data_IF_643419751555
#
_entry.id   IF_643419751555
#
_cell.length_a   1.000
_cell.length_b   1.000
_cell.length_c   1.000
_cell.angle_alpha   90.00
_cell.angle_beta   90.00
_cell.angle_gamma   90.00
#
_symmetry.space_group_name_H-M   'P 1'
#
loop_
_entity.id
_entity.type
_entity.pdbx_description
1 polymer ?
#
# COMPACT_ATOMS: atom_id res chain seq x y z
N UNK A 1 -13.97 -8.26 -10.82
CA UNK A 1 -13.72 -6.49 -10.88
C UNK A 1 -12.51 -6.65 -9.57
N UNK A 2 -12.29 -5.78 -9.93
CA UNK A 2 -10.98 -5.72 -8.92
C UNK A 2 -10.98 -4.27 -8.04
N UNK A 3 -10.71 -4.76 -6.94
CA UNK A 3 -10.44 -3.48 -5.59
C UNK A 3 -9.37 -3.08 -6.05
N UNK A 4 -9.19 -2.05 -6.54
CA UNK A 4 -8.08 -0.77 -6.32
C UNK A 4 -8.14 -0.48 -4.83
N UNK A 5 -6.90 -0.09 -4.40
CA UNK A 5 -6.58 0.38 -3.24
C UNK A 5 -7.05 1.58 -3.74
N UNK A 6 -8.26 2.43 -2.94
CA UNK A 6 -7.90 3.96 -3.11
C UNK A 6 -6.62 3.77 -1.73
N UNK A 7 -5.93 4.75 -2.31
CA UNK A 7 -4.60 5.00 -1.88
C UNK A 7 -5.40 6.16 -0.89
N UNK A 8 -5.19 5.66 0.76
CA UNK A 8 -5.58 6.81 1.44
C UNK A 8 -4.43 7.79 1.58
N UNK A 9 -4.74 8.65 0.66
CA UNK A 9 -4.09 9.72 1.49
C UNK A 9 -3.64 9.81 2.96
N UNK A 10 -3.23 9.24 3.35
CA UNK A 10 -3.19 9.34 4.29
C UNK A 10 -1.77 10.15 5.35
N UNK A 11 -1.25 11.00 4.78
CA UNK A 11 0.08 11.26 4.85
C UNK A 11 0.32 12.89 3.84
N UNK A 12 -0.66 13.88 4.58
CA UNK A 12 0.01 15.26 4.96
C UNK A 12 1.05 15.44 5.35
N UNK A 13 1.80 15.33 4.72
CA UNK A 13 3.01 15.65 5.47
C UNK A 13 3.57 17.12 5.64
N UNK A 14 2.61 17.72 6.70
CA UNK A 14 2.69 18.95 7.13
C UNK A 14 4.62 19.05 7.77
N UNK A 15 5.42 19.29 6.83
CA UNK A 15 6.21 19.50 7.41
C UNK A 15 6.41 20.82 8.19
N UNK A 16 5.79 20.38 9.55
CA UNK A 16 6.09 21.33 10.87
C UNK A 16 7.35 20.19 11.16
N UNK A 17 8.90 20.74 11.08
CA UNK A 17 9.71 20.29 11.54
C UNK A 17 9.37 20.08 12.79
N UNK A 18 9.90 18.82 13.54
CA UNK A 18 9.99 18.89 14.98
C UNK A 18 11.29 18.74 15.55
N UNK A 19 11.42 19.91 16.38
CA UNK A 19 12.17 19.92 17.03
C UNK A 19 12.54 18.59 17.68
N UNK A 20 13.72 18.29 17.68
CA UNK A 20 14.53 16.84 18.40
C UNK A 20 15.21 15.87 17.26
N UNK A 21 16.64 15.83 17.36
CA UNK A 21 17.50 15.21 17.00
C UNK A 21 17.54 14.30 15.56
N UNK A 22 17.67 15.42 14.55
CA UNK A 22 18.47 15.20 13.61
C UNK A 22 18.35 16.27 12.67
N UNK A 23 19.25 17.18 12.81
CA UNK A 23 19.28 18.58 11.32
C UNK A 23 18.34 17.62 10.66
N UNK A 24 17.45 18.05 9.66
CA UNK A 24 16.51 18.07 8.75
C UNK A 24 17.78 18.72 7.26
N UNK A 25 17.86 17.68 6.31
CA UNK A 25 18.28 17.92 5.19
C UNK A 25 18.11 19.61 5.00
N UNK A 26 19.09 20.46 4.76
CA UNK A 26 19.05 21.97 4.07
C UNK A 26 19.32 21.92 2.45
N UNK A 27 18.36 22.20 1.24
CA UNK A 27 19.00 22.39 0.44
C UNK A 27 20.17 23.12 0.15
N UNK A 28 21.07 22.71 -1.03
CA UNK A 28 22.59 23.38 -0.94
C UNK A 28 22.07 24.59 -1.81
N UNK A 29 21.19 25.28 -2.41
CA UNK A 29 20.98 26.25 -3.05
C UNK A 29 19.78 26.95 -3.13
N UNK A 30 19.51 28.05 -3.53
CA UNK A 30 18.42 28.35 -3.71
C UNK A 30 17.36 27.89 -4.60
N UNK A 31 18.18 27.60 -6.04
CA UNK A 31 17.45 27.09 -7.20
C UNK A 31 17.06 25.28 -6.63
N UNK A 32 18.00 24.69 -6.01
CA UNK A 32 17.24 23.27 -5.72
C UNK A 32 16.05 23.90 -4.43
N UNK A 33 16.28 24.52 -3.77
CA UNK A 33 15.04 24.93 -2.77
C UNK A 33 13.63 25.36 -3.33
N UNK A 34 13.47 26.14 -4.51
CA UNK A 34 12.77 26.63 -5.53
C UNK A 34 12.50 25.44 -6.15
N UNK A 35 13.15 24.61 -6.37
CA UNK A 35 12.68 22.98 -7.11
C UNK A 35 12.03 21.90 -6.56
N UNK A 36 12.33 22.08 -4.97
CA UNK A 36 11.69 20.99 -3.65
C UNK A 36 10.26 21.51 -3.33
N UNK A 37 10.48 23.07 -3.93
CA UNK A 37 9.12 23.82 -3.18
C UNK A 37 8.12 23.55 -4.48
N UNK A 38 8.49 23.41 -5.38
CA UNK A 38 7.26 22.78 -6.99
C UNK A 38 6.91 21.51 -6.35
N UNK A 39 7.77 20.31 -5.69
CA UNK A 39 7.16 19.08 -5.67
C UNK A 39 6.14 19.20 -4.25
N UNK A 40 6.50 20.11 -3.67
CA UNK A 40 5.58 19.90 -2.51
C UNK A 40 3.83 21.04 -2.99
N UNK A 41 4.19 21.77 -3.80
CA UNK A 41 2.99 22.40 -4.38
C UNK A 41 2.55 21.01 -5.50
N UNK A 42 2.96 20.70 -5.69
CA UNK A 42 1.87 20.23 -7.05
C UNK A 42 1.53 18.67 -6.15
N UNK A 43 2.19 17.89 -4.98
CA UNK A 43 1.62 17.26 -4.11
C UNK A 43 0.31 18.24 -3.08
N UNK A 44 0.37 19.00 -2.86
CA UNK A 44 -0.43 19.83 -2.30
C UNK A 44 -1.39 19.73 -3.14
N UNK A 45 -1.79 19.99 -4.83
CA UNK A 45 -2.70 20.03 -5.45
C UNK A 45 -2.92 18.49 -5.62
N UNK A 46 -2.76 17.44 -5.48
CA UNK A 46 -3.06 16.04 -6.32
C UNK A 46 -2.67 16.48 -7.55
N UNK A 47 -1.62 16.97 -7.97
CA UNK A 47 -1.10 16.95 -9.22
C UNK A 47 0.23 15.89 -9.50
N UNK A 48 -0.77 14.41 -9.73
CA UNK A 48 0.54 13.38 -9.04
C UNK A 48 1.20 13.52 -10.60
N UNK A 49 1.01 13.61 -11.73
CA UNK A 49 2.06 14.35 -12.62
C UNK A 49 3.04 15.48 -12.51
N UNK A 50 2.82 16.24 -12.29
CA UNK A 50 3.37 17.71 -11.78
C UNK A 50 4.19 16.99 -10.89
N UNK A 51 3.90 16.20 -9.96
CA UNK A 51 4.90 15.91 -8.93
C UNK A 51 5.54 15.08 -9.05
N UNK A 52 5.27 13.87 -9.96
CA UNK A 52 6.77 13.06 -10.72
C UNK A 52 7.64 13.60 -11.43
N UNK A 53 6.97 14.69 -12.54
CA UNK A 53 7.83 16.10 -13.09
C UNK A 53 9.07 16.73 -12.52
N UNK A 54 7.98 17.65 -11.23
CA UNK A 54 8.94 18.33 -10.53
C UNK A 54 9.92 17.16 -9.49
N UNK A 55 9.68 16.38 -9.22
CA UNK A 55 10.36 15.37 -8.55
C UNK A 55 11.65 14.61 -9.46
N UNK A 56 11.39 14.08 -10.91
CA UNK A 56 12.07 14.15 -11.67
C UNK A 56 13.80 15.38 -11.95
N UNK A 57 13.01 16.68 -12.36
CA UNK A 57 13.74 17.75 -12.36
C UNK A 57 14.84 17.63 -11.37
N UNK A 58 14.36 17.21 -9.79
CA UNK A 58 15.11 17.79 -8.79
C UNK A 58 16.13 16.77 -8.99
N UNK A 59 15.91 15.39 -9.22
CA UNK A 59 16.91 14.13 -9.21
C UNK A 59 18.05 14.07 -10.06
N UNK A 60 17.28 14.88 -11.21
CA UNK A 60 18.22 15.17 -12.88
C UNK A 60 19.50 16.12 -12.94
N UNK A 61 18.99 17.53 -11.81
CA UNK A 61 19.49 19.00 -11.78
C UNK A 61 20.65 18.97 -10.51
N UNK A 62 20.37 18.22 -9.34
CA UNK A 62 20.92 18.30 -8.29
C UNK A 62 20.74 16.70 -7.83
N UNK A 63 21.62 16.20 -8.09
CA UNK A 63 22.10 14.68 -8.22
C UNK A 63 22.71 14.52 -6.77
N UNK A 64 23.41 15.54 -6.43
CA UNK A 64 24.25 14.90 -4.69
C UNK A 64 22.82 15.45 -3.72
N UNK A 65 21.40 15.53 -4.20
CA UNK A 65 20.66 16.31 -3.17
C UNK A 65 20.21 15.00 -1.69
N UNK A 66 19.92 15.45 -0.94
CA UNK A 66 20.04 14.99 0.45
C UNK A 66 18.65 14.17 0.64
N UNK A 67 18.07 15.14 -0.38
CA UNK A 67 16.38 14.47 -0.70
C UNK A 67 16.22 13.46 -1.39
N UNK A 68 16.92 12.91 -1.81
CA UNK A 68 16.77 11.63 -3.03
C UNK A 68 16.10 10.53 -2.51
N UNK A 69 16.30 10.02 -1.40
CA UNK A 69 15.42 8.28 -0.60
C UNK A 69 13.94 9.39 -0.05
N UNK A 70 13.62 10.44 0.17
CA UNK A 70 12.33 11.33 0.39
C UNK A 70 11.71 11.45 -1.23
N UNK A 71 12.09 11.70 -2.31
CA UNK A 71 11.77 12.57 -3.24
C UNK A 71 11.05 10.89 -4.17
N UNK A 72 12.30 10.16 -4.34
CA UNK A 72 11.87 8.48 -4.71
C UNK A 72 10.48 7.76 -3.82
N UNK A 73 10.22 7.86 -2.51
CA UNK A 73 9.47 7.60 -1.88
C UNK A 73 8.47 8.52 -2.36
N UNK A 74 8.11 9.22 -2.77
CA UNK A 74 6.81 10.57 -2.93
C UNK A 74 6.64 9.74 -4.02
N UNK A 75 7.78 9.91 -5.37
CA UNK A 75 7.29 9.31 -6.61
C UNK A 75 6.75 8.17 -6.45
N UNK A 76 7.03 7.08 -5.58
CA UNK A 76 6.30 6.21 -5.45
C UNK A 76 4.70 6.20 -5.01
N UNK A 77 4.27 6.88 -4.33
CA UNK A 77 3.19 7.42 -3.70
C UNK A 77 2.31 8.06 -4.68
N UNK A 78 3.16 9.22 -5.56
CA UNK A 78 2.37 9.99 -6.49
C UNK A 78 2.32 8.79 -7.74
N UNK A 79 2.84 7.95 -8.23
CA UNK A 79 2.12 6.71 -9.31
C UNK A 79 1.47 5.79 -9.00
N UNK A 80 1.30 5.84 -7.60
CA UNK A 80 0.51 3.98 -7.00
C UNK A 80 -1.26 5.16 -6.92
N UNK A 81 -1.06 6.33 -6.57
CA UNK A 81 -2.05 7.36 -6.96
C UNK A 81 -2.77 7.87 -8.04
N UNK A 82 -1.62 7.83 -9.05
CA UNK A 82 -2.28 7.93 -10.50
C UNK A 82 -2.97 6.47 -10.53
N UNK A 83 -2.31 5.40 -10.55
CA UNK A 83 -2.71 4.16 -11.21
C UNK A 83 -1.76 3.41 -12.09
N UNK A 84 -1.00 4.69 -11.81
CA UNK A 84 0.34 3.25 -12.95
C UNK A 84 1.38 2.85 -12.29
N UNK A 85 0.84 1.35 -12.46
CA UNK A 85 1.55 0.20 -12.32
C UNK A 85 3.18 0.38 -12.77
N UNK A 86 3.09 0.60 -14.04
CA UNK A 86 4.71 0.49 -14.14
C UNK A 86 5.50 1.28 -13.61
N UNK A 87 5.22 2.96 -13.53
CA UNK A 87 6.18 3.94 -12.75
C UNK A 87 6.16 3.41 -11.34
N UNK A 88 5.33 2.87 -10.29
CA UNK A 88 4.93 2.61 -9.00
C UNK A 88 6.09 1.52 -8.99
N UNK A 89 6.07 0.28 -9.91
CA UNK A 89 7.37 -0.55 -9.66
C UNK A 89 8.76 0.22 -10.79
N UNK A 90 8.91 0.89 -11.14
CA UNK A 90 9.88 1.52 -11.72
C UNK A 90 10.75 2.22 -9.84
N UNK A 91 9.69 3.14 -9.51
CA UNK A 91 9.93 4.56 -8.76
C UNK A 91 10.80 3.40 -7.27
N UNK A 92 9.77 2.38 -7.02
CA UNK A 92 9.59 1.29 -6.07
C UNK A 92 11.08 0.74 -5.81
N UNK A 93 11.66 0.45 -7.00
CA UNK A 93 12.86 -0.24 -7.33
C UNK A 93 14.21 0.84 -6.65
N UNK A 94 13.81 1.63 -7.39
CA UNK A 94 14.91 2.86 -7.33
C UNK A 94 14.99 3.32 -5.94
N UNK A 95 13.69 3.33 -5.10
CA UNK A 95 13.70 4.01 -3.74
C UNK A 95 14.61 2.89 -2.93
N UNK A 96 14.29 1.62 -3.21
CA UNK A 96 14.55 0.37 -2.65
C UNK A 96 16.51 -0.07 -3.19
N UNK A 97 17.08 0.69 -4.11
CA UNK A 97 18.06 0.70 -4.32
C UNK A 97 18.88 2.00 -3.34
N UNK A 98 18.16 2.60 -3.25
CA UNK A 98 18.65 4.24 -3.00
C UNK A 98 18.17 4.07 -1.14
N UNK A 99 17.70 3.07 -1.31
CA UNK A 99 17.41 2.85 0.90
C UNK A 99 17.10 1.52 0.71
N UNK A 100 17.58 0.37 1.36
CA UNK A 100 17.40 -0.67 1.53
C UNK A 100 16.31 -1.19 2.58
N UNK A 101 16.20 -0.39 3.24
CA UNK A 101 15.49 0.11 4.35
C UNK A 101 13.89 0.61 3.87
N UNK A 102 14.07 0.96 3.05
CA UNK A 102 12.64 1.58 2.36
C UNK A 102 11.37 0.48 2.55
N UNK A 103 10.46 1.19 4.01
CA UNK A 103 9.29 0.53 3.94
C UNK A 103 8.09 0.55 3.16
N UNK A 104 7.53 2.01 3.20
CA UNK A 104 6.76 2.63 2.20
C UNK A 104 6.58 1.52 1.00
N UNK A 105 7.77 2.18 -0.01
CA UNK A 105 8.15 0.86 -0.92
C UNK A 105 7.85 -0.02 -1.59
N UNK A 106 8.33 -0.80 -0.61
CA UNK A 106 8.56 -2.22 -0.62
C UNK A 106 6.89 -3.05 -0.14
N UNK A 107 6.23 -1.90 1.17
CA UNK A 107 4.88 -2.53 0.61
C UNK A 107 3.90 -2.01 -0.42
N UNK A 108 4.15 -0.60 -0.86
CA UNK A 108 3.53 -0.04 -2.10
C UNK A 108 3.54 -1.08 -3.50
N UNK A 109 4.81 -1.51 -3.85
CA UNK A 109 5.54 -2.50 -4.86
C UNK A 109 4.82 -4.06 -4.43
N UNK A 110 4.30 -4.60 -2.96
CA UNK A 110 3.90 -5.61 -2.94
C UNK A 110 2.36 -5.60 -3.10
N UNK A 111 1.58 -4.63 -2.81
CA UNK A 111 0.43 -4.56 -2.85
C UNK A 111 -0.15 -3.97 -4.64
N UNK A 112 0.63 -3.49 -4.95
CA UNK A 112 0.56 -3.02 -6.57
C UNK A 112 0.38 -4.03 -7.63
N UNK A 113 1.87 -5.20 -7.34
CA UNK A 113 2.03 -6.03 -7.83
C UNK A 113 1.12 -7.58 -7.57
N UNK A 114 0.43 -7.27 -6.28
CA UNK A 114 -0.30 -8.70 -5.88
C UNK A 114 -1.69 -8.06 -6.55
N UNK A 115 -2.22 -7.13 -6.75
CA UNK A 115 -3.48 -6.24 -7.35
C UNK A 115 -3.26 -6.53 -8.73
N UNK A 116 -2.29 -6.48 -9.50
CA UNK A 116 -2.17 -6.26 -10.84
C UNK A 116 -1.81 -7.90 -11.83
N UNK A 117 -1.12 -8.74 -10.84
CA UNK A 117 -1.25 -10.23 -10.78
C UNK A 117 -2.79 -10.65 -10.77
N UNK A 118 -2.55 -11.69 -12.10
CA UNK A 118 -3.51 -12.76 -12.54
C UNK A 118 -3.69 -13.73 -12.73
N UNK A 119 -4.96 -15.18 -12.14
CA UNK A 119 -4.67 -16.05 -12.52
C UNK A 119 -4.06 -16.60 -13.35
N UNK A 120 -4.16 -16.70 -14.84
CA UNK A 120 -3.42 -16.92 -15.82
C UNK A 120 -2.32 -16.29 -16.53
N UNK A 121 -2.07 -15.50 -15.62
CA UNK A 121 -0.70 -14.68 -15.99
C UNK A 121 0.51 -15.53 -15.94
N UNK A 122 1.45 -15.83 -17.40
CA UNK A 122 2.65 -16.24 -17.58
C UNK A 122 3.44 -16.49 -16.26
N UNK A 123 3.89 -15.67 -15.99
CA UNK A 123 5.34 -14.82 -14.74
C UNK A 123 4.39 -15.30 -13.18
N UNK A 124 2.81 -15.39 -13.28
CA UNK A 124 2.32 -15.29 -12.04
C UNK A 124 2.72 -15.71 -10.74
N UNK A 125 3.75 -16.91 -10.58
CA UNK A 125 4.54 -17.25 -8.99
C UNK A 125 6.05 -16.83 -8.94
N UNK A 126 6.43 -16.13 -10.36
CA UNK A 126 7.77 -15.27 -10.23
C UNK A 126 7.35 -13.83 -9.10
N UNK A 127 5.98 -13.24 -10.04
CA UNK A 127 5.36 -12.09 -9.20
C UNK A 127 5.07 -12.20 -7.71
N UNK A 128 4.20 -13.64 -7.75
CA UNK A 128 3.62 -13.61 -6.44
C UNK A 128 4.86 -13.56 -5.89
N UNK A 129 6.24 -14.25 -5.76
CA UNK A 129 7.38 -14.58 -5.02
C UNK A 129 7.90 -12.77 -5.22
N UNK A 130 7.29 -12.61 -5.26
CA UNK A 130 8.29 -10.80 -5.61
C UNK A 130 7.21 -10.18 -4.18
N UNK A 131 5.87 -10.30 -4.03
CA UNK A 131 4.86 -9.57 -3.22
C UNK A 131 5.55 -10.39 -2.29
N UNK A 132 5.60 -11.80 -1.75
CA UNK A 132 6.15 -12.42 -1.07
C UNK A 132 7.33 -12.04 -0.26
N UNK A 133 8.55 -11.62 -1.00
CA UNK A 133 9.88 -11.28 -0.86
C UNK A 133 9.78 -9.85 -0.23
N UNK A 134 8.73 -8.69 -0.77
CA UNK A 134 8.69 -7.54 -0.78
C UNK A 134 8.18 -7.06 0.54
N UNK A 135 6.89 -8.01 0.62
CA UNK A 135 6.06 -7.88 2.23
C UNK A 135 6.91 -8.38 3.51
N UNK A 136 7.33 -9.55 3.22
CA UNK A 136 7.92 -10.34 4.58
C UNK A 136 9.27 -9.35 4.91
N UNK A 137 10.29 -8.87 4.29
CA UNK A 137 11.45 -7.78 4.28
C UNK A 137 10.59 -6.69 4.79
N UNK A 138 9.65 -6.21 4.43
CA UNK A 138 8.87 -4.92 4.94
C UNK A 138 8.51 -5.36 6.77
N UNK A 139 7.97 -6.38 6.71
CA UNK A 139 7.29 -7.05 8.22
C UNK A 139 8.73 -6.94 8.98
N UNK A 140 9.60 -7.47 8.48
CA UNK A 140 10.88 -7.49 9.51
C UNK A 140 11.35 -6.11 9.41
N UNK A 141 11.42 -5.18 8.59
CA UNK A 141 11.67 -4.09 8.86
C UNK A 141 10.69 -3.23 9.95
N UNK A 142 9.57 -3.27 9.51
CA UNK A 142 8.91 -2.70 10.75
C UNK A 142 8.92 -3.32 12.30
N UNK A 143 8.97 -4.56 12.17
CA UNK A 143 9.13 -5.08 13.37
C UNK A 143 10.21 -4.58 14.28
N UNK A 144 11.42 -4.40 13.57
CA UNK A 144 12.67 -4.09 14.47
C UNK A 144 12.39 -2.09 14.89
N UNK A 145 11.80 -1.57 13.68
CA UNK A 145 11.62 -0.37 13.64
C UNK A 145 10.97 0.32 14.80
N UNK A 146 11.67 1.35 15.54
CA UNK A 146 11.61 1.81 16.84
C UNK A 146 11.28 3.44 16.34
N UNK A 147 11.56 3.96 15.53
CA UNK A 147 11.74 5.28 15.34
C UNK A 147 11.14 5.41 13.64
N UNK A 148 10.52 6.54 13.48
CA UNK A 148 10.07 6.73 12.20
C UNK A 148 10.70 6.61 11.12
N UNK A 149 11.06 6.67 9.40
CA UNK A 149 11.70 7.07 8.74
C UNK A 149 11.44 8.61 8.98
N UNK A 150 12.52 9.17 8.08
CA UNK A 150 13.27 10.29 8.08
C UNK A 150 11.95 11.38 7.25
N UNK A 151 11.77 12.49 7.92
CA UNK A 151 10.68 13.29 7.08
C UNK A 151 9.21 12.90 7.88
N UNK A 152 9.11 11.55 8.50
CA UNK A 152 7.49 11.31 8.93
C UNK A 152 7.65 12.43 10.43
N UNK A 153 6.49 12.56 10.57
CA UNK A 153 5.99 13.17 12.34
C UNK A 153 6.06 11.83 12.98
N UNK A 154 6.71 12.09 14.17
CA UNK A 154 7.12 10.88 15.34
C UNK A 154 5.53 10.87 15.82
N UNK A 155 4.62 11.45 15.95
CA UNK A 155 3.50 11.28 16.68
C UNK A 155 2.85 10.70 15.57
N UNK A 156 2.99 10.57 14.33
CA UNK A 156 1.73 9.68 13.30
C UNK A 156 2.58 7.92 13.18
N UNK A 157 3.77 7.85 13.90
CA UNK A 157 4.48 6.41 13.42
C UNK A 157 3.55 5.57 13.81
N UNK A 158 3.14 5.47 14.48
CA UNK A 158 2.29 4.09 15.42
C UNK A 158 1.46 3.46 14.34
N UNK A 159 0.74 4.79 14.03
CA UNK A 159 -0.47 4.67 13.36
C UNK A 159 -0.09 3.89 12.00
N UNK A 160 1.09 4.77 11.01
CA UNK A 160 1.66 4.68 10.10
C UNK A 160 2.09 2.96 10.09
N UNK A 161 2.54 2.64 11.19
CA UNK A 161 3.40 1.33 11.57
C UNK A 161 2.52 0.15 11.65
N UNK A 162 1.53 0.19 11.94
CA UNK A 162 -0.12 -0.13 12.01
C UNK A 162 -0.55 -0.54 10.97
N UNK A 163 -0.84 0.62 10.20
CA UNK A 163 -1.37 0.59 8.07
C UNK A 163 -0.92 -0.57 7.26
N UNK A 164 1.10 -0.04 7.34
CA UNK A 164 1.99 -0.98 6.48
C UNK A 164 1.90 -2.13 6.74
N UNK A 165 2.20 -2.17 8.42
CA UNK A 165 1.94 -3.90 8.91
C UNK A 165 0.80 -4.61 8.01
N UNK A 166 -0.23 -4.27 8.23
CA UNK A 166 -1.78 -4.81 8.04
C UNK A 166 -1.97 -4.85 6.23
N UNK A 167 -1.46 -3.52 5.36
CA UNK A 167 -0.83 -3.95 3.95
C UNK A 167 0.16 -4.71 3.46
N UNK A 168 0.91 -4.94 4.32
CA UNK A 168 1.86 -6.07 4.25
C UNK A 168 1.22 -7.67 4.36
N UNK A 169 0.29 -7.66 4.97
CA UNK A 169 -0.37 -8.89 5.47
C UNK A 169 -1.35 -9.26 4.48
N UNK A 170 -1.76 -7.78 4.15
CA UNK A 170 -2.90 -8.22 2.90
C UNK A 170 -2.50 -8.39 1.77
N UNK A 171 -1.20 -7.92 1.62
CA UNK A 171 -0.59 -8.45 -0.12
C UNK A 171 0.02 -9.71 0.39
N UNK A 172 -0.03 -10.50 1.41
CA UNK A 172 0.65 -11.89 1.31
C UNK A 172 -0.88 -12.37 1.34
N UNK A 173 -1.85 -12.13 2.00
CA UNK A 173 -3.00 -12.59 1.65
C UNK A 173 -3.77 -12.57 0.27
N UNK A 174 -3.46 -12.07 -0.64
CA UNK A 174 -3.73 -11.79 -2.29
C UNK A 174 -2.66 -12.96 -3.12
N UNK A 175 -1.46 -12.52 -2.43
CA UNK A 175 -0.63 -13.67 -3.38
C UNK A 175 -1.22 -15.18 -2.84
N UNK A 176 -1.55 -15.39 -1.36
CA UNK A 176 -1.89 -16.97 -1.70
C UNK A 176 -3.40 -17.15 -1.77
N UNK A 177 -4.37 -16.43 -1.76
CA UNK A 177 -5.89 -16.17 -2.72
C UNK A 177 -5.45 -16.66 -4.30
N UNK A 178 -4.49 -16.16 -4.73
CA UNK A 178 -3.66 -16.22 -5.93
C UNK A 178 -3.44 -17.45 -6.41
N UNK A 179 -2.63 -18.17 -5.09
CA UNK A 179 -2.33 -19.80 -5.29
C UNK A 179 -3.59 -20.88 -5.16
N UNK A 180 -4.69 -19.92 -4.81
CA UNK A 180 -5.87 -20.76 -4.27
C UNK A 180 -5.12 -21.44 -2.84
N UNK A 181 -4.35 -21.10 -2.28
CA UNK A 181 -3.66 -21.67 -0.95
C UNK A 181 -5.07 -20.40 0.20
N UNK A 182 -6.07 -20.59 0.11
CA UNK A 182 -7.17 -19.81 0.97
C UNK A 182 -7.22 -20.62 2.35
N UNK A 183 -6.70 -21.66 2.73
CA UNK A 183 -6.38 -21.12 4.50
C UNK A 183 -5.45 -20.53 4.90
N UNK A 184 -4.20 -20.24 4.43
CA UNK A 184 -3.14 -18.87 4.19
C UNK A 184 -4.01 -17.56 4.20
N UNK A 185 -4.38 -17.10 2.88
CA UNK A 185 -4.95 -16.29 2.45
C UNK A 185 -6.08 -15.81 3.85
N UNK A 186 -6.94 -16.42 4.14
CA UNK A 186 -7.77 -16.13 5.59
C UNK A 186 -6.77 -15.59 6.41
N UNK A 187 -6.09 -16.45 7.12
CA UNK A 187 -4.75 -16.31 8.03
C UNK A 187 -4.43 -14.82 7.74
N UNK A 188 -3.67 -14.73 7.02
CA UNK A 188 -3.14 -13.65 6.04
C UNK A 188 -3.97 -12.10 6.76
N UNK A 189 -5.26 -12.42 5.63
CA UNK A 189 -6.64 -11.02 5.64
C UNK A 189 -6.81 -10.85 7.45
N UNK A 190 -7.15 -12.12 8.15
CA UNK A 190 -7.13 -11.59 9.57
C UNK A 190 -5.95 -10.88 10.08
N UNK A 191 -5.06 -11.49 10.23
CA UNK A 191 -3.78 -10.52 10.74
C UNK A 191 -3.68 -9.41 10.34
N UNK A 192 -3.98 -9.03 9.10
CA UNK A 192 -4.23 -7.42 8.30
C UNK A 192 -5.35 -6.58 8.97
N UNK A 193 -6.18 -7.32 9.34
CA UNK A 193 -7.68 -6.96 10.27
C UNK A 193 -7.92 -6.55 11.68
N UNK A 194 -7.16 -7.40 12.05
CA UNK A 194 -6.56 -7.37 13.49
C UNK A 194 -5.33 -6.35 13.38
N UNK A 195 -4.89 -5.97 12.78
CA UNK A 195 -3.49 -5.13 12.96
C UNK A 195 -4.26 -3.67 12.85
N UNK A 196 -4.59 -3.55 11.61
CA UNK A 196 -5.59 -2.17 11.40
C UNK A 196 -7.05 -2.78 10.99
N UNK A 197 -7.74 -2.26 12.14
CA UNK A 197 -9.78 -2.68 11.98
C UNK A 197 -10.06 -1.77 11.14
N UNK A 198 -9.74 -0.52 10.45
CA UNK A 198 -10.09 0.23 9.76
C UNK A 198 -9.80 -0.10 7.95
N UNK A 199 -8.99 -1.44 7.85
CA UNK A 199 -8.80 -2.22 6.41
C UNK A 199 -9.90 -2.52 6.45
N UNK A 200 -11.26 -2.15 5.44
CA UNK A 200 -12.06 -2.13 4.78
C UNK A 200 -11.95 -3.29 3.54
N UNK A 201 -10.85 -2.96 3.46
CA UNK A 201 -10.52 -3.33 1.97
C UNK A 201 -10.05 -5.64 2.15
N UNK A 202 -9.23 -5.15 3.29
CA UNK A 202 -8.49 -6.52 4.23
C UNK A 202 -10.23 -7.70 4.24
N UNK A 203 -10.73 -6.57 5.04
CA UNK A 203 -12.28 -6.95 5.56
C UNK A 203 -12.90 -7.77 4.16
N UNK A 204 -12.81 -7.08 2.90
CA UNK A 204 -13.76 -7.72 1.66
C UNK A 204 -13.24 -8.83 1.43
N UNK A 205 -11.47 -8.37 0.85
CA UNK A 205 -10.68 -9.94 0.75
C UNK A 205 -11.12 -11.25 1.44
N UNK A 206 -10.90 -11.19 2.60
CA UNK A 206 -11.57 -12.20 3.65
C UNK A 206 -12.82 -12.53 3.23
N UNK A 207 -13.46 -12.31 2.63
CA UNK A 207 -15.50 -12.17 2.91
C UNK A 207 -15.06 -13.39 1.04
N UNK A 208 -14.15 -12.67 0.37
CA UNK A 208 -14.12 -13.25 -0.80
C UNK A 208 -13.06 -14.82 -0.22
N UNK A 209 -12.39 -14.90 0.15
CA UNK A 209 -11.55 -15.91 0.96
C UNK A 209 -12.25 -17.26 1.16
N UNK A 210 -12.90 -16.85 2.27
CA UNK A 210 -13.92 -17.42 2.80
C UNK A 210 -15.10 -18.46 1.74
N UNK A 211 -15.14 -17.22 0.73
CA UNK A 211 -16.56 -18.01 -0.33
C UNK A 211 -15.58 -18.89 -1.21
N UNK A 212 -14.68 -18.42 -1.36
CA UNK A 212 -13.83 -19.68 -1.70
C UNK A 212 -13.14 -20.84 -1.70
N UNK A 213 -12.83 -20.99 -0.34
CA UNK A 213 -12.83 -21.62 0.81
C UNK A 213 -13.69 -22.58 1.14
N UNK A 214 -15.06 -22.53 0.40
CA UNK A 214 -16.63 -22.89 0.84
C UNK A 214 -17.19 -22.98 2.14
N UNK A 215 -16.60 -21.84 2.72
CA UNK A 215 -17.08 -21.48 4.11
C UNK A 215 -18.02 -20.24 3.81
N UNK A 216 -19.00 -20.94 3.54
CA UNK A 216 -20.06 -19.36 2.70
C UNK A 216 -21.09 -18.88 4.11
N UNK A 217 -20.85 -18.84 5.27
CA UNK A 217 -21.39 -18.79 6.34
C UNK A 217 -20.78 -17.54 6.59
N UNK A 218 -19.04 -17.44 6.71
CA UNK A 218 -18.33 -16.44 7.49
C UNK A 218 -18.06 -16.09 6.45
N UNK A 219 -18.18 -16.32 4.93
CA UNK A 219 -18.18 -15.13 3.76
C UNK A 219 -18.98 -14.03 3.40
N UNK A 220 -20.27 -14.61 4.16
CA UNK A 220 -21.96 -13.86 3.82
C UNK A 220 -21.06 -13.08 5.16
N UNK A 221 -21.22 -13.70 6.64
CA UNK A 221 -21.13 -12.51 8.09
C UNK A 221 -19.99 -11.73 7.59
N UNK A 222 -18.95 -11.74 7.17
CA UNK A 222 -17.68 -10.97 6.94
C UNK A 222 -18.02 -9.94 5.70
N UNK A 223 -18.68 -9.87 4.53
CA UNK A 223 -19.27 -9.38 3.79
C UNK A 223 -20.01 -8.33 4.04
N UNK A 224 -21.58 -8.73 5.48
CA UNK A 224 -21.68 -7.81 5.94
C UNK A 224 -21.40 -6.67 7.19
N UNK A 225 -20.48 -7.33 7.58
CA UNK A 225 -19.15 -6.53 8.30
C UNK A 225 -18.71 -5.37 7.32
N UNK A 226 -18.72 -5.19 6.11
CA UNK A 226 -18.22 -4.15 5.27
C UNK A 226 -19.13 -3.38 4.77
N UNK A 227 -20.28 -4.11 4.38
CA UNK A 227 -21.73 -3.29 4.39
C UNK A 227 -22.09 -2.15 5.27
N UNK A 228 -21.63 -3.02 6.51
CA UNK A 228 -22.15 -1.83 7.99
C UNK A 228 -21.01 -0.74 8.15
N UNK A 229 -20.23 -0.43 7.26
CA UNK A 229 -18.88 0.36 7.72
C UNK A 229 -19.28 1.09 7.14
N UNK A 230 -19.75 2.49 7.18
CA UNK A 230 -20.56 3.80 7.02
C UNK A 230 -19.67 4.78 6.06
N UNK A 231 -17.86 4.49 5.95
CA UNK A 231 -17.30 5.61 5.31
C UNK A 231 -16.48 4.49 4.40
N UNK A 232 -16.37 3.35 4.54
CA UNK A 232 -15.90 1.96 3.29
C UNK A 232 -16.16 2.61 2.23
N UNK A 233 -15.28 2.81 1.32
CA UNK A 233 -15.35 3.04 -0.24
C UNK A 233 -16.94 2.51 -1.15
N UNK A 234 -17.17 2.89 -1.98
CA UNK A 234 -18.56 2.86 -2.91
C UNK A 234 -17.60 1.47 -3.54
N UNK A 235 -16.75 1.36 -4.29
CA UNK A 235 -16.31 -0.12 -4.89
C UNK A 235 -16.21 -1.50 -4.19
N UNK A 236 -15.93 -0.72 -2.46
CA UNK A 236 -15.51 -1.97 -1.38
C UNK A 236 -16.97 -2.68 -1.49
N UNK A 237 -17.66 -1.80 -0.92
CA UNK A 237 -19.07 -2.60 -0.32
C UNK A 237 -19.73 -2.96 -1.30
N UNK A 238 -19.61 -2.17 -2.87
CA UNK A 238 -19.68 -3.25 -3.67
C UNK A 238 -19.26 -4.54 -4.21
N UNK A 239 -18.36 -4.63 -4.32
CA UNK A 239 -17.34 -6.37 -4.11
C UNK A 239 -17.92 -7.12 -2.56
N UNK A 240 -17.99 -6.55 -1.68
CA UNK A 240 -18.43 -7.33 -0.36
C UNK A 240 -20.10 -8.03 -0.81
N UNK A 241 -20.88 -6.67 -1.35
CA UNK A 241 -22.08 -7.54 -1.54
C UNK A 241 -22.24 -8.53 -2.63
N UNK A 242 -21.37 -8.39 -3.77
CA UNK A 242 -21.22 -9.55 -4.68
C UNK A 242 -20.57 -10.64 -3.98
N UNK A 243 -19.51 -10.46 -2.78
CA UNK A 243 -19.39 -11.84 -2.26
C UNK A 243 -20.42 -12.03 -1.51
N UNK A 244 -21.24 -11.68 -0.74
CA UNK A 244 -22.75 -12.22 0.08
C UNK A 244 -23.35 -13.07 -1.22
N UNK A 245 -24.00 -12.26 -2.53
CA UNK A 245 -24.77 -12.66 -3.24
C UNK A 245 -23.96 -13.97 -3.93
N UNK A 246 -22.67 -14.06 -3.97
CA UNK A 246 -22.06 -15.55 -4.53
C UNK A 246 -22.34 -16.29 -3.31
N UNK A 247 -21.68 -16.75 -2.08
CA UNK A 247 -22.16 -17.08 -1.15
C UNK A 247 -23.40 -17.62 -0.76
N UNK A 248 -24.66 -16.59 -0.89
CA UNK A 248 -25.84 -17.31 -0.33
C UNK A 248 -25.72 -18.46 -1.53
N UNK A 249 -25.98 -17.86 -3.15
CA UNK A 249 -26.36 -18.60 -4.04
C UNK A 249 -25.43 -20.25 -3.88
N UNK A 250 -24.08 -20.13 -3.63
CA UNK A 250 -23.61 -21.29 -3.62
C UNK A 250 -23.93 -22.07 -2.28
N UNK A 251 -24.27 -21.81 -1.00
CA UNK A 251 -24.45 -22.48 -0.17
C UNK A 251 -26.13 -22.89 -0.53
N UNK A 252 -26.73 -22.36 -1.23
CA UNK A 252 -28.40 -22.88 -1.56
C UNK A 252 -28.30 -23.65 -2.62
N UNK A 253 -26.87 -24.02 -3.06
CA UNK A 253 -27.23 -24.96 -4.34
C UNK A 253 -26.28 -26.58 -3.40
N UNK A 254 -25.88 -26.21 -2.85
CA UNK A 254 -25.02 -27.26 -1.53
C UNK A 254 -26.07 -28.29 -0.80
N UNK A 255 -27.26 -27.66 -1.00
CA UNK A 255 -28.42 -28.27 0.03
C UNK A 255 -28.98 -29.28 -0.76
#
# INVERSE_FOLDING_TARGET
MRLRTFGISAAVLCLALPLAAQNPPKPKSQKESDALQKVLQAQQAQNWDGEIQAINNVLENFADTEYKNLLLSMAVDAAQNKGDYAQTIAFGEQAVQADPNNITARVTMAEDIAQHTRENDLDKEQSLKKVDDLANKALDLLKNASTPPPGMNPAAWPDTKKLLTSQSYDALGQAADLRKNYPTAITDFKTAIDTDPSNSVAVARLAKAYVDNKQYDDGITTADKVLAISDAPAPVKTFAQQQKDIATKLKGAAK
#
